data_IF_748538986923
#
_entry.id   IF_748538986923
#
_cell.length_a   1.000
_cell.length_b   1.000
_cell.length_c   1.000
_cell.angle_alpha   90.00
_cell.angle_beta   90.00
_cell.angle_gamma   90.00
#
_symmetry.space_group_name_H-M   'P 1'
#
loop_
_entity.id
_entity.type
_entity.pdbx_description
1 polymer ?
#
# COMPACT_ATOMS: atom_id res chain seq x y z
N UNK A 1 -11.12 -3.36 -17.05
CA UNK A 1 -10.07 -2.37 -16.24
C UNK A 1 -9.03 -1.96 -17.48
N UNK A 2 -9.42 -0.79 -18.04
CA UNK A 2 -8.53 -0.12 -19.15
C UNK A 2 -8.39 0.76 -19.42
N UNK A 3 -9.23 1.91 -18.77
CA UNK A 3 -9.08 3.51 -19.16
C UNK A 3 -8.20 4.66 -17.48
N UNK A 4 -7.45 5.19 -18.16
CA UNK A 4 -6.63 5.79 -16.99
C UNK A 4 -7.42 7.08 -17.34
N UNK A 5 -7.90 7.44 -15.60
CA UNK A 5 -8.47 8.29 -15.65
C UNK A 5 -7.77 9.24 -14.74
N UNK A 6 -8.08 10.23 -14.54
CA UNK A 6 -7.91 11.51 -13.32
C UNK A 6 -8.88 12.21 -12.39
N UNK A 7 -8.62 12.34 -10.77
CA UNK A 7 -9.15 12.96 -9.90
C UNK A 7 -8.78 13.96 -9.20
N UNK A 8 -8.72 15.37 -8.90
CA UNK A 8 -8.08 16.17 -8.08
C UNK A 8 -8.64 15.94 -6.32
N UNK A 9 -7.58 15.50 -5.83
CA UNK A 9 -8.35 14.88 -4.08
C UNK A 9 -7.16 15.75 -3.07
N UNK A 10 -6.96 16.33 -2.31
CA UNK A 10 -5.77 16.68 -1.30
C UNK A 10 -4.59 17.43 -2.16
N UNK A 11 -4.77 18.33 -2.96
CA UNK A 11 -4.32 19.51 -3.75
C UNK A 11 -3.57 18.55 -4.70
N UNK A 12 -3.59 17.43 -5.28
CA UNK A 12 -2.63 16.76 -5.74
C UNK A 12 -3.79 15.81 -6.89
N UNK A 13 -3.57 15.86 -8.73
CA UNK A 13 -3.95 15.48 -9.27
C UNK A 13 -3.33 13.52 -9.31
N UNK A 14 -4.46 12.66 -9.22
CA UNK A 14 -4.64 11.20 -9.17
C UNK A 14 -4.67 10.35 -10.50
N UNK A 15 -4.13 10.22 -11.01
CA UNK A 15 -4.48 8.94 -12.01
C UNK A 15 -4.82 7.73 -11.52
N UNK A 16 -5.51 7.27 -11.88
CA UNK A 16 -6.84 5.68 -11.69
C UNK A 16 -7.33 5.28 -12.45
N UNK A 17 -7.23 3.70 -11.86
CA UNK A 17 -8.69 3.02 -12.77
C UNK A 17 -9.56 2.83 -11.78
N UNK A 18 -10.38 2.67 -12.27
CA UNK A 18 -11.86 2.16 -11.97
C UNK A 18 -12.68 1.08 -12.69
N UNK A 19 -13.63 0.46 -11.97
CA UNK A 19 -14.64 -0.71 -12.28
C UNK A 19 -15.61 -0.75 -11.07
N UNK A 20 -17.28 -0.73 -11.97
CA UNK A 20 -18.27 -0.76 -11.74
C UNK A 20 -18.82 0.42 -11.54
N UNK A 21 -19.90 0.75 -11.34
CA UNK A 21 -21.12 1.71 -11.61
C UNK A 21 -20.91 2.99 -10.23
N UNK A 22 -20.45 4.20 -10.97
CA UNK A 22 -19.45 5.06 -10.04
C UNK A 22 -20.85 5.64 -8.60
N UNK A 23 -22.15 5.23 -8.81
CA UNK A 23 -22.47 5.15 -7.47
C UNK A 23 -22.83 3.86 -6.46
N UNK A 24 -22.24 3.02 -6.61
CA UNK A 24 -22.03 2.09 -5.76
C UNK A 24 -20.98 2.53 -4.74
N UNK A 25 -20.95 1.64 -3.05
CA UNK A 25 -20.31 1.73 -2.40
C UNK A 25 -18.83 1.98 -3.26
N UNK A 26 -18.17 2.77 -2.91
CA UNK A 26 -16.73 2.80 -2.72
C UNK A 26 -15.36 1.48 -1.99
N UNK A 27 -14.87 1.25 -3.43
CA UNK A 27 -13.98 0.33 -2.78
C UNK A 27 -12.35 0.88 -2.92
N UNK A 28 -11.65 1.25 -2.40
CA UNK A 28 -10.43 2.15 -2.66
C UNK A 28 -9.32 1.26 -2.30
N UNK A 29 -8.28 0.87 -3.37
CA UNK A 29 -7.07 0.14 -3.79
C UNK A 29 -6.02 0.91 -3.85
N UNK A 30 -5.50 0.53 -2.65
CA UNK A 30 -4.24 1.37 -2.46
C UNK A 30 -2.56 0.35 -3.19
N UNK A 31 -1.70 1.02 -3.61
CA UNK A 31 -0.92 -0.06 -3.94
C UNK A 31 0.51 0.52 -2.70
N UNK A 32 1.37 -0.09 -3.21
CA UNK A 32 2.92 0.14 -2.53
C UNK A 32 3.94 0.57 -3.31
N UNK A 33 5.26 0.03 -2.68
CA UNK A 33 6.77 0.02 -3.19
C UNK A 33 6.98 -1.28 -3.18
N UNK A 34 7.82 -1.21 -4.37
CA UNK A 34 7.84 -0.85 -5.81
C UNK A 34 6.80 -1.11 -6.55
N UNK A 35 5.67 -1.13 -6.71
CA UNK A 35 4.28 -1.15 -7.07
C UNK A 35 3.58 -0.20 -7.94
N UNK A 36 2.77 -0.25 -8.43
CA UNK A 36 1.45 0.53 -9.07
C UNK A 36 0.13 0.10 -9.12
N UNK A 37 -0.83 0.94 -9.68
CA UNK A 37 -2.56 0.60 -9.44
C UNK A 37 -2.60 -0.31 -10.63
N UNK A 38 -2.02 -0.74 -11.45
CA UNK A 38 -2.08 -2.26 -12.38
C UNK A 38 -2.12 -3.18 -11.73
N UNK A 39 -1.48 -3.69 -10.14
CA UNK A 39 -1.54 -4.59 -9.47
C UNK A 39 -2.81 -4.81 -8.93
N UNK A 40 -3.98 -4.22 -9.41
CA UNK A 40 -5.00 -4.27 -8.53
C UNK A 40 -5.98 -5.03 -9.72
N UNK A 41 -5.04 -5.30 -10.58
CA UNK A 41 -6.37 -5.41 -12.25
C UNK A 41 -7.23 -6.91 -11.87
N UNK A 42 -7.08 -7.66 -11.02
CA UNK A 42 -7.52 -8.81 -10.90
C UNK A 42 -8.86 -9.03 -9.34
N UNK A 43 -8.31 -7.57 -8.50
CA UNK A 43 -9.55 -7.42 -7.74
C UNK A 43 -10.31 -6.73 -8.07
N UNK A 44 -9.84 -5.86 -8.49
CA UNK A 44 -10.93 -4.37 -9.21
C UNK A 44 -12.34 -5.00 -9.99
N UNK A 45 -11.84 -5.87 -10.98
CA UNK A 45 -13.29 -6.20 -11.53
C UNK A 45 -13.91 -7.06 -10.57
N UNK A 46 -13.51 -8.01 -9.51
CA UNK A 46 -14.22 -9.28 -8.47
C UNK A 46 -14.77 -7.91 -7.41
N UNK A 47 -14.93 -7.10 -7.35
CA UNK A 47 -15.22 -6.00 -6.12
C UNK A 47 -16.30 -5.28 -7.29
N UNK A 48 -16.37 -5.09 -7.99
CA UNK A 48 -17.59 -3.81 -9.13
C UNK A 48 -18.44 -5.54 -8.96
N UNK A 49 -17.92 -7.08 -9.54
CA UNK A 49 -19.31 -7.45 -9.60
C UNK A 49 -20.20 -8.29 -8.26
N UNK A 50 -19.16 -7.81 -7.66
CA UNK A 50 -19.61 -7.91 -6.15
C UNK A 50 -20.45 -6.51 -5.15
N UNK A 51 -20.59 -5.35 -6.21
CA UNK A 51 -21.41 -4.32 -6.50
C UNK A 51 -20.99 -3.09 -5.86
N UNK A 52 -19.51 -2.95 -5.53
CA UNK A 52 -19.02 -1.80 -5.40
C UNK A 52 -18.12 -0.81 -6.65
N UNK A 53 -18.05 0.76 -6.30
CA UNK A 53 -17.46 1.34 -7.43
C UNK A 53 -15.98 1.15 -6.41
N UNK A 54 -15.10 0.27 -7.64
CA UNK A 54 -13.92 -0.11 -7.10
C UNK A 54 -12.91 0.84 -7.98
N UNK A 55 -11.67 1.46 -7.26
CA UNK A 55 -10.99 2.50 -7.71
C UNK A 55 -9.50 2.07 -7.42
N UNK A 56 -8.58 2.17 -7.75
CA UNK A 56 -6.93 1.74 -7.69
C UNK A 56 -6.26 3.06 -8.09
N UNK A 57 -6.02 4.21 -7.49
CA UNK A 57 -5.14 5.33 -7.57
C UNK A 57 -4.37 4.67 -7.69
N UNK A 58 -3.07 5.61 -8.63
CA UNK A 58 -1.37 5.52 -8.33
C UNK A 58 -1.66 6.68 -7.32
N UNK A 59 -0.22 6.07 -6.09
CA UNK A 59 -0.05 7.13 -5.22
C UNK A 59 0.50 8.19 -5.42
N UNK A 60 0.67 9.66 -4.62
CA UNK A 60 1.57 10.49 -4.46
C UNK A 60 3.04 9.91 -5.09
N UNK A 61 3.59 11.20 -6.28
CA UNK A 61 4.74 10.78 -6.86
C UNK A 61 4.86 9.72 -7.54
N UNK A 62 4.01 8.57 -7.61
CA UNK A 62 4.07 7.74 -8.51
C UNK A 62 3.75 7.90 -10.23
N UNK A 63 4.09 8.23 -11.32
CA UNK A 63 3.63 8.81 -12.57
C UNK A 63 2.19 7.68 -12.78
N UNK A 64 1.18 8.05 -13.07
CA UNK A 64 0.81 9.25 -13.68
C UNK A 64 0.23 10.11 -12.20
N UNK A 65 0.06 9.89 -11.44
CA UNK A 65 -0.15 10.52 -10.40
C UNK A 65 0.80 11.69 -10.04
N UNK A 66 0.62 12.91 -9.84
CA UNK A 66 1.62 14.51 -9.33
C UNK A 66 2.17 13.86 -8.71
N UNK A 67 3.28 15.09 -8.69
CA UNK A 67 4.63 14.93 -7.60
C UNK A 67 3.79 16.60 -6.57
N UNK A 68 3.49 15.81 -5.04
CA UNK A 68 3.21 16.63 -3.96
C UNK A 68 4.11 17.97 -4.13
N UNK A 69 3.38 19.06 -4.08
CA UNK A 69 4.31 20.42 -4.23
C UNK A 69 4.46 21.15 -2.45
N UNK A 70 3.99 20.41 -1.68
CA UNK A 70 4.39 19.86 -0.13
C UNK A 70 5.89 19.35 -0.05
N UNK A 71 5.75 18.63 -0.82
CA UNK A 71 7.35 17.60 -0.64
C UNK A 71 6.74 16.30 0.05
N UNK A 72 5.49 16.38 0.49
CA UNK A 72 4.73 15.59 1.48
C UNK A 72 5.11 13.93 1.63
N UNK A 73 5.75 13.52 1.82
CA UNK A 73 5.74 11.68 1.70
C UNK A 73 5.93 10.73 3.13
N UNK A 74 5.66 11.52 3.74
CA UNK A 74 5.15 10.24 5.42
C UNK A 74 3.95 9.83 5.15
N UNK A 75 3.96 8.66 5.88
CA UNK A 75 2.74 8.08 5.46
C UNK A 75 1.63 8.31 6.01
N UNK A 76 1.18 9.50 7.10
CA UNK A 76 0.02 10.23 7.09
C UNK A 76 -0.37 11.30 6.17
N UNK A 77 0.46 11.33 5.32
CA UNK A 77 0.08 12.28 3.49
C UNK A 77 -0.46 11.01 3.17
N UNK A 78 -0.16 9.95 2.86
CA UNK A 78 -0.67 9.02 2.50
C UNK A 78 -2.34 8.77 2.37
N UNK A 79 -2.18 8.73 3.97
CA UNK A 79 -3.33 8.53 4.87
C UNK A 79 -4.29 9.47 4.81
N UNK A 80 -3.97 10.47 4.15
CA UNK A 80 -4.61 11.67 4.41
C UNK A 80 -5.17 11.70 2.92
N UNK A 81 -4.57 11.48 1.71
CA UNK A 81 -5.01 11.00 -0.18
C UNK A 81 -5.59 10.07 0.07
N UNK A 82 -5.84 8.99 1.32
CA UNK A 82 -6.99 7.96 1.02
C UNK A 82 -8.27 8.76 1.32
N UNK A 83 -8.16 9.26 2.42
CA UNK A 83 -9.61 10.01 3.12
C UNK A 83 -10.30 11.01 2.08
N UNK A 84 -9.13 11.95 1.59
CA UNK A 84 -9.37 12.68 0.42
C UNK A 84 -10.01 12.24 -0.84
N UNK A 85 -9.30 11.17 -1.15
CA UNK A 85 -9.57 10.13 -2.26
C UNK A 85 -11.28 9.47 -2.17
N UNK A 86 -11.60 9.23 -0.95
CA UNK A 86 -13.32 9.01 -0.21
C UNK A 86 -14.03 10.21 -0.22
N UNK A 87 -13.81 11.42 -0.02
CA UNK A 87 -14.77 12.77 -0.35
C UNK A 87 -14.85 12.58 -2.03
N UNK A 88 -13.33 12.57 -2.93
CA UNK A 88 -13.80 13.00 -3.95
C UNK A 88 -14.41 12.08 -5.16
N UNK A 89 -14.69 10.64 -4.66
CA UNK A 89 -15.16 9.59 -5.10
C UNK A 89 -16.40 9.51 -4.75
N UNK A 90 -17.16 10.59 -3.51
CA UNK A 90 -18.51 10.84 -2.99
C UNK A 90 -18.57 9.22 -2.19
N UNK A 91 -17.66 8.92 -1.75
CA UNK A 91 -17.74 8.05 -0.73
C UNK A 91 -18.48 8.16 0.69
N UNK A 92 -19.26 7.28 0.81
CA UNK A 92 -19.95 6.95 2.40
C UNK A 92 -19.80 6.19 3.40
N UNK A 93 -20.26 6.06 4.65
CA UNK A 93 -19.49 5.40 5.83
C UNK A 93 -19.81 3.75 5.17
N UNK A 94 -20.63 3.53 4.19
CA UNK A 94 -20.47 2.00 3.72
C UNK A 94 -19.05 1.48 2.38
N UNK A 95 -18.06 2.98 2.61
CA UNK A 95 -16.69 2.63 1.62
C UNK A 95 -15.74 1.49 2.67
N UNK A 96 -15.11 0.88 1.55
CA UNK A 96 -13.72 -0.09 2.45
C UNK A 96 -12.52 0.39 1.82
N UNK A 97 -11.90 0.19 2.57
CA UNK A 97 -10.17 0.83 1.94
C UNK A 97 -9.22 -0.87 1.87
N UNK A 98 -8.09 -0.90 0.76
CA UNK A 98 -7.88 -1.85 0.99
C UNK A 98 -6.37 -1.51 0.47
N UNK A 99 -5.43 -1.88 1.13
CA UNK A 99 -3.82 -1.53 1.41
C UNK A 99 -2.69 -2.90 0.88
N UNK A 100 -2.13 -2.25 0.07
CA UNK A 100 -0.74 -3.24 0.30
C UNK A 100 0.68 -2.40 0.37
N UNK A 101 1.53 -3.20 0.95
CA UNK A 101 2.44 -2.79 1.34
C UNK A 101 2.47 -0.72 2.15
N UNK A 102 2.39 -0.34 1.34
CA UNK A 102 2.49 1.40 2.22
C UNK A 102 1.06 1.66 1.68
N UNK A 103 0.44 0.98 0.97
CA UNK A 103 -1.16 1.41 1.09
C UNK A 103 -1.83 0.97 1.98
N UNK A 104 -1.17 -0.43 2.57
CA UNK A 104 -1.46 -1.28 4.29
C UNK A 104 -1.21 0.22 5.03
N UNK A 105 -0.02 0.94 5.32
CA UNK A 105 0.13 1.81 5.85
C UNK A 105 -0.84 3.03 5.82
N UNK A 106 -0.87 3.17 4.78
CA UNK A 106 -1.89 4.48 4.73
C UNK A 106 -3.35 3.83 5.50
N UNK A 107 -3.73 2.90 4.96
CA UNK A 107 -4.86 2.21 5.52
C UNK A 107 -4.89 2.57 7.36
N UNK A 108 -3.99 1.49 7.84
CA UNK A 108 -4.13 1.80 9.13
C UNK A 108 -4.13 3.52 9.79
N UNK A 109 -3.58 4.63 8.91
CA UNK A 109 -3.80 6.06 9.07
C UNK A 109 -4.95 6.46 8.98
N UNK A 110 -5.65 6.49 7.69
CA UNK A 110 -6.17 6.49 7.01
C UNK A 110 -7.97 5.83 7.82
N UNK A 111 -8.20 5.15 8.45
CA UNK A 111 -9.13 4.45 8.84
C UNK A 111 -9.20 4.47 10.57
N UNK A 112 -7.64 5.13 11.04
CA UNK A 112 -7.34 5.49 12.73
C UNK A 112 -7.50 6.98 12.60
N UNK A 113 -7.64 7.56 11.69
CA UNK A 113 -7.91 9.31 11.73
C UNK A 113 -9.12 10.07 11.07
N UNK A 114 -9.91 8.37 10.72
CA UNK A 114 -11.73 8.75 9.95
C UNK A 114 -12.26 7.66 10.33
N UNK A 115 -12.52 6.59 11.02
CA UNK A 115 -12.84 5.80 11.02
C UNK A 115 -14.62 5.57 10.71
N UNK A 116 -15.18 6.54 10.65
CA UNK A 116 -16.48 6.68 10.23
C UNK A 116 -16.86 6.65 8.88
N UNK A 117 -15.47 7.06 8.00
CA UNK A 117 -15.54 7.31 6.79
C UNK A 117 -15.76 5.11 5.92
N UNK A 118 -15.18 4.36 6.89
CA UNK A 118 -14.34 3.16 6.47
C UNK A 118 -15.42 1.82 7.14
N UNK A 119 -15.70 1.54 6.29
CA UNK A 119 -17.11 0.30 7.00
C UNK A 119 -15.85 -0.89 7.24
N UNK A 120 -14.51 -1.02 6.76
CA UNK A 120 -14.20 -2.39 7.14
C UNK A 120 -12.57 -1.77 6.15
N UNK A 121 -11.67 -2.56 6.68
CA UNK A 121 -10.71 -2.48 5.42
C UNK A 121 -9.92 -3.64 5.81
N UNK A 122 -9.12 -3.67 4.24
CA UNK A 122 -7.57 -4.80 4.17
C UNK A 122 -6.52 -4.57 4.04
N UNK A 123 -5.92 -5.09 4.75
CA UNK A 123 -4.40 -4.72 4.72
C UNK A 123 -3.34 -5.69 4.18
N UNK A 124 -2.13 -5.65 3.36
CA UNK A 124 -1.43 -7.11 2.82
C UNK A 124 -0.01 -6.74 2.86
N UNK A 125 0.47 -7.53 3.25
CA UNK A 125 1.65 -7.41 3.68
C UNK A 125 2.77 -6.64 4.34
N UNK A 126 2.16 -5.92 5.22
CA UNK A 126 2.77 -4.94 6.14
C UNK A 126 1.77 -5.33 7.41
N UNK A 127 1.81 -5.34 8.65
CA UNK A 127 1.43 -5.52 9.78
C UNK A 127 0.87 -4.01 10.16
N UNK A 128 -0.10 -4.01 11.54
CA UNK A 128 0.00 -2.89 12.33
C UNK A 128 1.22 -2.31 12.96
N UNK A 129 1.64 -1.26 12.74
CA UNK A 129 2.62 -0.76 13.28
C UNK A 129 3.16 -0.97 14.85
N UNK A 130 2.10 -0.28 15.54
CA UNK A 130 1.70 -0.26 16.62
C UNK A 130 2.51 -1.64 17.27
N UNK A 131 3.30 -1.63 18.36
CA UNK A 131 3.98 -3.20 18.84
C UNK A 131 4.64 -3.34 17.83
N UNK A 132 4.63 -4.24 16.64
CA UNK A 132 5.14 -4.61 15.64
C UNK A 132 6.68 -4.03 15.34
N UNK A 133 6.31 -2.80 15.13
CA UNK A 133 7.82 -2.14 14.35
C UNK A 133 8.77 -2.03 15.61
N UNK A 134 8.61 -2.26 16.81
CA UNK A 134 9.71 -2.53 17.55
C UNK A 134 10.52 -4.24 17.50
N UNK A 135 9.51 -5.07 17.49
CA UNK A 135 10.30 -6.10 17.13
C UNK A 135 10.99 -6.29 15.38
N UNK A 136 9.77 -5.37 14.56
CA UNK A 136 10.54 -4.91 13.29
C UNK A 136 12.17 -5.13 13.28
N UNK A 137 12.45 -4.01 14.38
CA UNK A 137 13.75 -3.33 14.25
C UNK A 137 14.81 -4.21 15.27
N UNK A 138 14.22 -5.17 16.29
CA UNK A 138 14.49 -6.10 17.12
C UNK A 138 15.64 -7.00 16.73
N UNK A 139 16.56 -6.66 16.11
CA UNK A 139 18.22 -6.61 15.45
C UNK A 139 17.66 -8.22 14.50
N UNK A 140 16.66 -9.65 13.80
CA UNK A 140 16.58 -10.48 13.60
C UNK A 140 17.32 -10.30 12.48
N UNK A 141 18.44 -10.53 12.12
CA UNK A 141 19.78 -10.42 11.17
C UNK A 141 18.50 -10.58 9.36
N UNK A 142 17.81 -12.09 9.42
CA UNK A 142 16.98 -12.30 8.44
C UNK A 142 16.34 -10.85 8.07
N UNK A 143 15.87 -10.42 9.05
CA UNK A 143 14.51 -9.11 8.67
C UNK A 143 15.35 -7.94 8.29
N UNK A 144 16.40 -7.52 8.51
CA UNK A 144 17.91 -6.49 8.37
C UNK A 144 18.20 -6.77 6.95
N UNK A 145 18.50 -7.87 6.90
CA UNK A 145 19.05 -8.01 5.55
C UNK A 145 17.72 -8.26 4.46
N UNK A 146 16.58 -8.40 4.74
CA UNK A 146 15.63 -8.15 3.63
C UNK A 146 15.13 -6.43 3.40
N UNK A 147 15.44 -6.35 4.38
CA UNK A 147 15.10 -4.48 4.53
C UNK A 147 16.10 -3.66 4.14
N UNK A 148 17.06 -4.34 3.39
CA UNK A 148 18.78 -3.54 3.20
C UNK A 148 18.49 -2.18 2.23
N UNK A 149 17.17 -2.78 1.48
CA UNK A 149 17.18 -1.48 0.58
C UNK A 149 16.44 0.07 1.47
N UNK A 150 15.59 -0.31 2.24
CA UNK A 150 15.39 1.02 3.47
C UNK A 150 16.56 1.59 3.91
N UNK A 151 17.60 0.96 4.62
CA UNK A 151 18.69 1.99 4.37
C UNK A 151 19.94 2.79 2.95
N UNK A 152 19.70 1.86 2.22
CA UNK A 152 20.25 2.33 0.64
C UNK A 152 19.49 3.60 0.63
N UNK A 153 18.23 3.83 0.77
CA UNK A 153 17.62 5.31 0.39
C UNK A 153 17.56 5.70 1.09
N UNK A 154 18.21 5.70 2.48
CA UNK A 154 18.92 6.83 3.42
C UNK A 154 20.49 7.51 2.66
N UNK A 155 20.63 6.90 1.85
CA UNK A 155 22.29 7.51 1.55
C UNK A 155 21.93 8.01 0.35
N UNK A 156 23.35 8.62 0.04
CA UNK A 156 23.23 9.88 -1.37
C UNK A 156 23.52 8.95 -2.35
N UNK A 157 23.36 8.00 -2.14
CA UNK A 157 23.57 6.95 -3.27
C UNK A 157 21.96 6.48 -4.15
N UNK A 158 20.96 6.39 -3.19
CA UNK A 158 19.75 5.34 -3.43
C UNK A 158 19.30 6.15 -4.68
N UNK A 159 18.97 7.45 -5.16
CA UNK A 159 18.69 7.67 -6.92
C UNK A 159 19.51 6.84 -7.61
N UNK A 160 20.67 7.12 -7.54
CA UNK A 160 21.87 6.62 -8.84
C UNK A 160 21.78 5.06 -8.62
N UNK A 161 21.47 4.32 -7.77
CA UNK A 161 21.80 3.00 -7.18
C UNK A 161 20.03 2.39 -7.78
N UNK A 162 19.13 2.79 -7.45
CA UNK A 162 17.54 2.59 -7.86
C UNK A 162 17.73 2.93 -9.41
N UNK A 163 18.01 4.06 -10.79
CA UNK A 163 17.81 3.90 -11.60
C UNK A 163 18.90 3.24 -12.34
N UNK A 164 20.24 2.73 -11.49
CA UNK A 164 21.12 2.10 -12.59
C UNK A 164 20.74 0.49 -13.14
N UNK A 165 21.23 0.49 -14.61
CA UNK A 165 21.13 -1.08 -15.40
C UNK A 165 19.29 -1.09 -15.69
N UNK A 166 18.87 -0.29 -16.31
CA UNK A 166 17.28 -0.12 -16.09
C UNK A 166 16.64 -0.05 -14.81
N UNK A 167 16.65 0.19 -14.02
CA UNK A 167 16.20 -0.03 -12.44
C UNK A 167 16.14 -1.66 -12.22
N UNK A 168 17.46 -2.50 -12.35
CA UNK A 168 17.61 -3.75 -11.76
C UNK A 168 17.74 -4.08 -10.03
N UNK A 169 17.21 -3.02 -9.69
CA UNK A 169 17.17 -2.72 -7.85
C UNK A 169 15.55 -3.54 -7.99
N UNK A 170 14.55 -2.83 -8.78
CA UNK A 170 13.19 -3.37 -8.78
C UNK A 170 13.32 -4.64 -9.39
N UNK A 171 13.93 -5.32 -9.94
CA UNK A 171 13.66 -6.26 -10.94
C UNK A 171 14.22 -7.11 -10.00
N UNK A 172 15.30 -7.39 -8.53
CA UNK A 172 15.78 -7.84 -7.84
C UNK A 172 15.18 -8.40 -6.50
N UNK A 173 13.96 -6.63 -5.72
CA UNK A 173 13.58 -6.90 -4.82
C UNK A 173 12.29 -7.70 -5.53
N UNK A 174 11.39 -7.93 -6.78
CA UNK A 174 10.55 -8.18 -6.92
C UNK A 174 10.75 -10.21 -6.83
N UNK A 175 11.75 -10.18 -7.31
CA UNK A 175 12.32 -11.88 -7.51
C UNK A 175 12.59 -12.13 -6.03
N UNK A 176 13.09 -11.40 -5.21
CA UNK A 176 13.41 -11.51 -3.87
C UNK A 176 12.44 -11.53 -2.82
N UNK A 177 11.22 -11.04 -2.87
CA UNK A 177 10.10 -10.96 -2.43
C UNK A 177 8.86 -11.57 -2.16
N UNK A 178 8.90 -12.05 -3.36
CA UNK A 178 7.92 -13.59 -4.49
C UNK A 178 8.44 -14.06 -4.82
N UNK A 179 9.25 -15.38 -4.35
CA UNK A 179 9.64 -15.90 -5.28
C UNK A 179 9.18 -17.00 -6.07
N UNK A 180 8.16 -17.26 -5.74
CA UNK A 180 7.14 -18.07 -6.47
C UNK A 180 6.22 -17.42 -7.39
N UNK A 181 6.76 -16.08 -7.45
CA UNK A 181 5.53 -15.30 -8.90
C UNK A 181 6.64 -15.37 -10.31
N UNK A 182 6.48 -16.16 -11.08
CA UNK A 182 6.75 -16.23 -12.19
C UNK A 182 6.91 -15.35 -13.35
N UNK A 183 6.11 -14.76 -13.37
CA UNK A 183 5.02 -13.44 -14.31
C UNK A 183 5.48 -12.03 -13.93
N UNK A 184 6.18 -11.89 -13.42
CA UNK A 184 5.93 -10.45 -13.03
C UNK A 184 6.76 -9.53 -13.95
N UNK A 185 7.37 -10.13 -15.09
CA UNK A 185 7.59 -9.12 -15.72
C UNK A 185 6.77 -8.03 -16.32
N UNK A 186 5.42 -8.27 -16.39
CA UNK A 186 4.46 -6.61 -16.84
C UNK A 186 4.28 -5.80 -15.74
N UNK A 187 4.37 -6.52 -14.50
CA UNK A 187 4.28 -5.53 -13.18
C UNK A 187 5.59 -5.17 -13.31
N UNK A 188 6.87 -5.38 -13.07
CA UNK A 188 7.99 -4.72 -12.96
C UNK A 188 7.91 -3.65 -14.30
N UNK A 189 7.49 -3.94 -15.47
CA UNK A 189 7.60 -3.03 -16.66
C UNK A 189 6.43 -1.62 -16.11
N UNK A 190 5.96 -1.80 -15.45
CA UNK A 190 4.65 -0.91 -15.43
C UNK A 190 4.94 -0.31 -14.07
N UNK A 191 5.97 -0.39 -13.13
CA UNK A 191 6.42 0.29 -12.15
C UNK A 191 7.58 1.28 -12.63
N UNK A 192 8.52 -0.28 -13.52
CA UNK A 192 9.28 1.01 -14.27
C UNK A 192 9.11 2.23 -15.16
N UNK A 193 8.40 2.09 -15.55
CA UNK A 193 7.43 3.03 -16.73
C UNK A 193 7.03 4.26 -15.51
N UNK A 194 6.06 3.73 -14.36
CA UNK A 194 5.96 4.89 -13.17
C UNK A 194 7.23 5.51 -13.24
N UNK A 195 7.98 5.12 -12.55
CA UNK A 195 9.28 5.23 -11.95
C UNK A 195 10.72 6.07 -12.87
N UNK A 196 10.67 5.85 -14.41
CA UNK A 196 11.62 6.04 -15.05
C UNK A 196 12.03 7.41 -15.06
N UNK A 197 11.24 8.91 -14.63
CA UNK A 197 11.24 10.05 -14.71
C UNK A 197 12.19 10.29 -13.05
N UNK A 198 13.32 10.69 -12.99
CA UNK A 198 14.27 10.86 -11.92
C UNK A 198 13.00 12.02 -10.67
N UNK A 199 12.25 12.25 -11.04
CA UNK A 199 11.58 13.15 -10.32
C UNK A 199 10.27 12.16 -9.12
N UNK A 200 10.21 11.00 -9.63
CA UNK A 200 8.84 10.01 -9.27
C UNK A 200 9.97 9.33 -8.76
N UNK A 201 11.08 8.74 -9.47
CA UNK A 201 12.07 7.74 -8.47
C UNK A 201 12.24 8.25 -7.04
N UNK A 202 12.50 9.77 -7.06
CA UNK A 202 13.37 10.32 -5.83
C UNK A 202 12.11 10.53 -4.88
N UNK A 203 10.63 10.49 -5.55
CA UNK A 203 9.21 10.83 -4.48
C UNK A 203 9.12 9.13 -4.26
N UNK A 204 9.20 8.52 -4.55
CA UNK A 204 8.77 6.74 -3.93
C UNK A 204 10.03 6.64 -2.96
N UNK A 205 11.37 7.33 -3.24
CA UNK A 205 12.56 7.06 -2.27
C UNK A 205 12.32 7.91 -1.11
N UNK A 206 11.48 9.28 -1.18
CA UNK A 206 11.27 9.90 -0.22
C UNK A 206 10.08 9.58 0.82
N UNK A 207 9.30 8.70 0.68
CA UNK A 207 8.28 7.77 1.56
C UNK A 207 9.50 7.11 2.44
N UNK A 208 10.52 6.33 2.37
CA UNK A 208 11.62 5.95 2.91
C UNK A 208 12.45 6.70 3.80
N UNK A 209 12.66 8.19 3.35
CA UNK A 209 13.48 9.31 3.98
C UNK A 209 12.48 9.67 5.29
N UNK A 210 11.14 10.04 4.73
CA UNK A 210 10.41 10.38 5.62
C UNK A 210 10.24 8.97 6.74
N UNK A 211 10.41 8.39 6.51
CA UNK A 211 10.23 7.18 7.71
C UNK A 211 11.38 6.97 8.80
N UNK A 212 12.39 7.90 8.38
CA UNK A 212 13.72 7.79 9.28
C UNK A 212 13.86 9.34 10.06
N UNK A 213 13.07 10.33 9.40
CA UNK A 213 13.18 11.42 9.10
C UNK A 213 12.27 12.46 9.62
N UNK A 214 11.69 12.50 10.84
CA UNK A 214 10.51 13.44 11.18
C UNK A 214 11.00 14.71 10.86
N UNK A 215 12.14 15.67 10.51
CA UNK A 215 12.00 16.80 10.11
C UNK A 215 11.47 17.00 8.75
N UNK A 216 11.17 16.12 7.84
CA UNK A 216 10.61 15.67 6.65
C UNK A 216 9.28 15.79 6.42
N UNK A 217 8.69 15.64 8.00
CA UNK A 217 7.42 15.32 7.88
C UNK A 217 6.41 16.68 7.97
N UNK A 218 5.56 17.33 7.16
CA UNK A 218 4.77 17.92 7.20
C UNK A 218 3.60 18.46 7.96
N UNK A 219 3.29 19.24 9.11
CA UNK A 219 2.42 19.55 10.04
C UNK A 219 0.88 19.29 9.62
N UNK A 220 0.47 19.66 8.46
CA UNK A 220 -0.96 19.00 8.39
C UNK A 220 -1.67 17.82 8.34
N UNK A 221 -0.49 16.90 8.23
CA UNK A 221 -0.70 15.31 7.69
C UNK A 221 -0.24 14.85 9.52
N UNK A 222 -0.30 15.93 10.78
CA UNK A 222 0.10 15.04 11.82
C UNK A 222 -1.24 14.08 12.82
N UNK A 223 -2.27 14.44 12.44
CA UNK A 223 -3.57 13.03 13.01
C UNK A 223 -3.20 12.41 12.13
N UNK A 224 -3.42 11.84 11.11
CA UNK A 224 -2.85 11.05 10.07
C UNK A 224 -1.39 9.82 10.48
N UNK A 225 -0.54 10.81 10.96
CA UNK A 225 0.85 10.16 10.96
C UNK A 225 0.62 9.79 11.98
N UNK A 226 -0.08 10.28 13.55
CA UNK A 226 -0.18 9.35 14.55
C UNK A 226 -1.27 8.26 14.79
N UNK A 227 -2.35 8.25 13.86
CA UNK A 227 -3.18 7.00 13.48
C UNK A 227 -2.43 5.89 13.57
N UNK A 228 -1.09 6.19 12.47
CA UNK A 228 -0.73 5.05 11.85
C UNK A 228 0.21 3.63 13.03
N UNK A 229 -0.10 4.12 14.20
CA UNK A 229 0.86 3.38 15.34
C UNK A 229 -0.38 3.24 16.03
N UNK A 230 -1.62 3.97 16.00
CA UNK A 230 -2.76 3.35 17.19
C UNK A 230 -3.53 2.02 16.49
N UNK A 231 -4.55 1.72 17.68
CA UNK A 231 -5.49 1.00 17.13
C UNK A 231 -6.56 1.55 16.98
N UNK A 232 -6.90 1.21 15.90
CA UNK A 232 -7.78 1.65 15.51
C UNK A 232 -9.28 1.48 15.58
N UNK A 233 -11.09 1.77 15.17
CA UNK A 233 -12.00 1.13 15.04
C UNK A 233 -12.13 0.37 13.91
N UNK A 234 -11.76 0.66 13.37
CA UNK A 234 -12.70 -0.20 12.00
C UNK A 234 -12.43 -1.60 11.89
N UNK A 235 -12.79 -2.44 12.02
CA UNK A 235 -12.23 -4.29 11.86
C UNK A 235 -11.38 -4.43 9.97
N UNK A 236 -10.43 -4.62 10.16
CA UNK A 236 -9.28 -4.86 9.35
C UNK A 236 -9.36 -6.51 9.16
N UNK A 237 -9.37 -7.59 7.97
CA UNK A 237 -8.69 -7.86 7.98
C UNK A 237 -7.16 -7.72 7.25
N UNK A 238 -6.26 -8.28 7.93
CA UNK A 238 -4.42 -9.05 7.76
C UNK A 238 -4.83 -9.88 6.68
N UNK A 239 -3.60 -9.44 5.65
CA UNK A 239 -3.38 -10.84 5.11
C UNK A 239 -1.77 -10.97 4.72
N UNK A 240 -0.89 -11.90 5.06
CA UNK A 240 0.57 -12.19 4.40
C UNK A 240 0.91 -13.40 4.01
N UNK A 241 1.69 -13.01 3.42
CA UNK A 241 2.39 -14.27 2.30
C UNK A 241 3.61 -15.00 3.09
N UNK A 242 3.28 -16.48 3.70
CA UNK A 242 4.38 -17.23 4.08
C UNK A 242 5.50 -17.27 3.40
N UNK A 243 5.85 -16.63 2.47
CA UNK A 243 6.99 -16.87 1.50
C UNK A 243 7.26 -15.03 1.32
N UNK A 244 7.05 -14.37 2.43
CA UNK A 244 7.45 -12.98 1.86
C UNK A 244 8.56 -12.36 2.16
N UNK A 245 9.34 -12.44 1.13
CA UNK A 245 10.60 -12.01 0.98
C UNK A 245 10.98 -10.22 1.57
N UNK A 246 10.21 -9.25 1.93
CA UNK A 246 10.62 -8.26 2.04
C UNK A 246 9.76 -8.34 3.72
N UNK A 247 8.67 -8.71 4.27
CA UNK A 247 8.87 -9.00 5.92
C UNK A 247 8.55 -10.09 6.04
N UNK A 248 8.98 -11.04 6.87
CA UNK A 248 9.06 -12.35 7.05
C UNK A 248 7.98 -12.32 7.54
N UNK A 249 7.37 -13.86 7.75
CA UNK A 249 6.29 -14.33 8.06
C UNK A 249 6.42 -15.01 9.28
N UNK A 250 7.82 -14.56 10.12
CA UNK A 250 8.08 -15.04 11.60
C UNK A 250 8.21 -14.03 12.23
N UNK A 251 8.33 -12.42 11.73
CA UNK A 251 8.38 -11.11 12.31
C UNK A 251 6.71 -11.00 12.36
N UNK A 252 5.97 -11.32 11.56
CA UNK A 252 4.37 -11.01 11.83
C UNK A 252 3.43 -11.88 12.80
N UNK A 253 4.22 -12.67 13.77
CA UNK A 253 3.26 -13.68 14.34
C UNK A 253 2.41 -12.78 15.54
N UNK A 254 3.04 -11.78 16.25
CA UNK A 254 2.04 -11.23 17.15
C UNK A 254 1.01 -10.15 16.35
N UNK A 255 1.02 -9.68 15.28
CA UNK A 255 0.03 -8.65 14.30
C UNK A 255 -1.43 -9.05 15.23
N UNK A 256 -1.72 -10.03 15.27
CA UNK A 256 -3.39 -9.99 15.75
C UNK A 256 -3.28 -9.25 16.87
N UNK A 257 -3.03 -9.09 17.49
CA UNK A 257 -2.99 -8.39 19.07
C UNK A 257 -2.75 -6.75 19.13
N UNK A 258 -2.53 -6.42 17.39
CA UNK A 258 -2.37 -5.00 17.40
C UNK A 258 -3.42 -4.50 16.66
N UNK A 259 -4.59 -5.89 15.99
CA UNK A 259 -5.84 -5.35 15.12
C UNK A 259 -6.68 -5.16 16.15
N UNK A 260 -7.44 -4.02 15.87
CA UNK A 260 -9.11 -3.55 15.82
C UNK A 260 -9.70 -4.51 15.92
N UNK A 261 -11.03 -4.55 17.26
CA UNK A 261 -11.82 -5.36 17.72
C UNK A 261 -12.44 -5.99 16.49
N UNK A 262 -12.42 -6.96 16.48
CA UNK A 262 -13.74 -7.84 15.24
C UNK A 262 -12.50 -8.20 14.03
N UNK A 263 -11.30 -7.84 14.09
CA UNK A 263 -10.56 -8.34 12.99
C UNK A 263 -9.99 -9.71 12.53
N UNK A 264 -9.45 -9.90 11.62
CA UNK A 264 -9.14 -11.58 11.22
C UNK A 264 -7.78 -11.10 10.45
N UNK A 265 -6.78 -11.86 11.19
CA UNK A 265 -5.41 -12.17 10.32
C UNK A 265 -5.44 -13.53 9.56
N UNK A 266 -4.65 -13.82 8.49
CA UNK A 266 -4.42 -14.89 7.99
C UNK A 266 -3.02 -15.41 7.24
N UNK A 267 -2.16 -16.43 7.13
CA UNK A 267 -1.33 -16.38 6.95
C UNK A 267 -1.25 -16.91 5.13
N UNK A 268 -1.19 -16.59 4.25
CA UNK A 268 -1.70 -17.10 2.84
C UNK A 268 -0.24 -17.58 2.36
N UNK A 269 0.01 -19.64 2.91
CA UNK A 269 0.40 -20.39 2.39
C UNK A 269 0.42 -20.24 1.08
N UNK A 270 2.44 -20.09 1.21
CA UNK A 270 2.91 -20.36 -0.31
C UNK A 270 3.06 -19.04 -1.81
N UNK A 271 2.31 -17.88 -1.01
CA UNK A 271 2.32 -16.56 -1.45
C UNK A 271 3.75 -15.88 -0.62
N UNK A 272 4.39 -14.68 -1.73
CA UNK A 272 5.01 -13.81 -1.17
C UNK A 272 4.20 -12.29 -0.90
N UNK A 273 5.34 -11.49 -1.11
CA UNK A 273 4.67 -10.25 -1.24
C UNK A 273 3.94 -10.07 -1.46
N UNK A 274 3.76 -10.13 -3.02
CA UNK A 274 2.67 -9.41 -3.98
C UNK A 274 1.81 -10.60 -3.60
N UNK A 275 1.21 -11.20 -2.66
CA UNK A 275 -0.16 -12.19 -2.62
C UNK A 275 -0.95 -12.35 -3.47
N UNK A 276 -1.98 -10.83 -3.91
CA UNK A 276 -2.94 -10.69 -4.37
C UNK A 276 -2.60 -10.82 -5.91
N UNK A 277 -1.20 -10.95 -6.01
CA UNK A 277 -0.87 -10.99 -7.89
C UNK A 277 -0.67 -12.36 -8.20
N UNK A 278 -0.14 -13.04 -6.82
CA UNK A 278 0.62 -14.92 -6.92
C UNK A 278 -0.78 -15.45 -6.93
N UNK A 279 -1.61 -15.15 -6.30
CA UNK A 279 -2.86 -16.51 -5.80
C UNK A 279 -4.62 -15.42 -6.18
N UNK A 280 -4.93 -14.57 -7.39
CA UNK A 280 -5.60 -13.79 -7.03
C UNK A 280 -6.69 -14.08 -6.66
N UNK A 281 -7.45 -15.69 -7.35
CA UNK A 281 -8.51 -16.27 -6.77
C UNK A 281 -9.20 -16.20 -5.73
N UNK A 282 -7.38 -16.96 -4.47
CA UNK A 282 -7.77 -17.45 -3.51
C UNK A 282 -7.73 -15.33 -2.43
N UNK A 283 -6.84 -14.65 -2.88
CA UNK A 283 -7.20 -13.40 -2.33
C UNK A 283 -8.20 -12.74 -2.23
N UNK A 284 -8.86 -12.28 -4.13
CA UNK A 284 -10.22 -12.10 -4.16
C UNK A 284 -11.61 -12.89 -3.38
N UNK A 285 -11.48 -14.08 -3.20
CA UNK A 285 -12.21 -14.54 -2.46
C UNK A 285 -12.39 -14.46 -0.89
N UNK A 286 -11.29 -14.21 -0.37
CA UNK A 286 -10.86 -13.89 0.97
C UNK A 286 -11.42 -12.42 1.53
N UNK A 287 -11.01 -11.27 0.41
CA UNK A 287 -11.00 -10.36 0.49
C UNK A 287 -13.16 -9.85 0.18
N UNK A 288 -12.96 -10.45 -0.85
CA UNK A 288 -14.89 -10.45 -0.61
C UNK A 288 -16.03 -11.20 0.40
N UNK A 289 -15.49 -12.66 0.71
CA UNK A 289 -15.86 -12.45 2.10
C UNK A 289 -15.83 -11.90 3.51
N UNK A 290 -14.81 -11.48 3.38
CA UNK A 290 -14.56 -10.06 4.76
C UNK A 290 -15.52 -9.14 4.12
N UNK A 291 -15.66 -8.63 3.41
CA UNK A 291 -16.11 -7.38 3.04
C UNK A 291 -17.86 -7.51 3.20
N UNK A 292 -18.26 -8.86 2.99
CA UNK A 292 -19.47 -9.61 3.01
C UNK A 292 -20.60 -9.35 4.50
N UNK A 293 -19.53 -9.51 5.09
CA UNK A 293 -20.00 -9.64 6.74
C UNK A 293 -19.85 -8.42 7.65
#
# INVERSE_FOLDING_TARGET
VTELKNINANGLDFGYFEAGPADAPLALCLHGFPDTAHSWRHLLPALADAGYHAVAPFLRGYAPSGIPADGAYQAGAIAADANALHEAFGGDGDAVLIGHDWGAIATYGATGSAPERWRRAVTMSVPPLGGVLADFFNYDYGQFKRSFYIFLFQTPLAEAGAAAHDMALIDGLWRDWSPGYQDAGKDIAHVKESLRDPAHLAAAIGYYRALFDPSRHVAAYAAEQEAITATGETPILYLHGTDDGCIGADVVQGAKDHLPAGSRMELVEGTGHFLHLEAPERINREVLAWLAG
#
